data_IF_379897893165
#
_entry.id   IF_379897893165
#
_cell.length_a   1.000
_cell.length_b   1.000
_cell.length_c   1.000
_cell.angle_alpha   90.00
_cell.angle_beta   90.00
_cell.angle_gamma   90.00
#
_symmetry.space_group_name_H-M   'P 1'
#
loop_
_entity.id
_entity.type
_entity.pdbx_description
1 polymer ?
#
# COMPACT_ATOMS: atom_id res chain seq x y z
N UNK A 1 6.67 -52.79 5.97
CA UNK A 1 6.08 -51.87 4.97
C UNK A 1 5.19 -50.66 5.47
N UNK A 2 5.23 -50.74 6.68
CA UNK A 2 4.66 -49.16 7.29
C UNK A 2 5.89 -48.20 7.49
N UNK A 3 6.82 -48.62 8.15
CA UNK A 3 8.03 -47.30 8.43
C UNK A 3 8.54 -46.34 7.05
N UNK A 4 8.34 -47.08 5.67
CA UNK A 4 9.07 -46.05 4.90
C UNK A 4 7.99 -45.20 4.41
N UNK A 5 6.58 -45.05 4.67
CA UNK A 5 5.64 -44.12 4.16
C UNK A 5 5.72 -43.13 4.74
N UNK A 6 6.08 -43.39 6.16
CA UNK A 6 5.96 -42.12 7.23
C UNK A 6 7.01 -41.37 7.12
N UNK A 7 8.56 -41.69 6.84
CA UNK A 7 9.49 -40.95 6.83
C UNK A 7 9.79 -39.90 5.65
N UNK A 8 9.22 -40.58 4.58
CA UNK A 8 8.54 -39.37 3.30
C UNK A 8 7.38 -38.89 3.42
N UNK A 9 6.67 -38.56 4.12
CA UNK A 9 5.49 -37.80 4.53
C UNK A 9 6.13 -36.16 5.08
N UNK A 10 7.17 -37.09 6.05
CA UNK A 10 7.77 -36.24 7.23
C UNK A 10 8.65 -35.00 5.96
N UNK A 11 9.42 -35.85 5.45
CA UNK A 11 10.11 -34.71 4.86
C UNK A 11 9.47 -34.13 3.51
N UNK A 12 8.33 -34.47 3.06
CA UNK A 12 7.47 -33.78 2.44
C UNK A 12 6.70 -32.36 3.24
N UNK A 13 6.96 -32.33 4.27
CA UNK A 13 5.74 -31.57 4.99
C UNK A 13 7.09 -30.49 5.46
N UNK A 14 8.28 -31.04 5.63
CA UNK A 14 9.64 -30.17 6.12
C UNK A 14 10.23 -29.64 5.23
N UNK A 15 9.94 -30.18 3.68
CA UNK A 15 10.46 -29.39 2.85
C UNK A 15 9.10 -27.88 2.12
N UNK A 16 7.97 -28.73 2.06
CA UNK A 16 6.72 -27.71 2.67
C UNK A 16 6.94 -26.51 3.66
N UNK A 17 7.30 -26.63 4.52
CA UNK A 17 7.43 -25.58 5.54
C UNK A 17 8.68 -24.35 5.14
N UNK A 18 9.87 -25.16 4.62
CA UNK A 18 11.06 -24.30 4.26
C UNK A 18 10.73 -23.69 2.61
N UNK A 19 10.02 -24.18 2.03
CA UNK A 19 9.63 -23.48 0.59
C UNK A 19 8.62 -22.25 1.51
N UNK A 20 7.54 -22.62 1.86
CA UNK A 20 6.59 -21.13 2.86
C UNK A 20 7.24 -20.19 3.44
N UNK A 21 8.02 -20.64 4.21
CA UNK A 21 9.88 -19.92 5.25
C UNK A 21 10.36 -18.84 4.21
N UNK A 22 10.70 -19.82 3.39
CA UNK A 22 11.38 -18.60 2.24
C UNK A 22 10.38 -17.23 1.10
N UNK A 23 9.23 -18.24 0.70
CA UNK A 23 8.26 -17.21 0.59
C UNK A 23 7.81 -16.04 1.10
N UNK A 24 7.93 -16.21 2.64
CA UNK A 24 7.79 -15.31 3.15
C UNK A 24 9.17 -14.23 3.58
N UNK A 25 10.33 -14.43 3.12
CA UNK A 25 11.02 -13.84 3.16
C UNK A 25 11.28 -12.51 2.31
N UNK A 26 12.04 -11.71 2.59
CA UNK A 26 12.80 -9.98 2.25
C UNK A 26 13.61 -11.04 0.63
N UNK A 27 14.72 -11.94 1.25
CA UNK A 27 15.09 -12.52 0.32
C UNK A 27 14.28 -13.54 -0.99
N UNK A 28 13.57 -13.96 -0.92
CA UNK A 28 12.28 -14.35 -1.89
C UNK A 28 11.86 -13.13 -3.20
N UNK A 29 11.56 -12.06 -2.03
CA UNK A 29 10.96 -10.70 -2.86
C UNK A 29 11.82 -10.02 -3.50
N UNK A 30 13.18 -10.24 -3.82
CA UNK A 30 14.14 -9.26 -4.15
C UNK A 30 14.84 -10.59 -5.33
N UNK A 31 14.96 -12.02 -4.81
CA UNK A 31 14.98 -12.97 -6.05
C UNK A 31 14.07 -12.68 -7.39
N UNK A 32 12.64 -12.53 -7.10
CA UNK A 32 11.64 -13.11 -7.88
C UNK A 32 11.48 -11.29 -8.48
N UNK A 33 11.44 -10.47 -8.05
CA UNK A 33 11.63 -9.12 -8.53
C UNK A 33 12.79 -9.01 -9.61
N UNK A 34 14.04 -8.78 -9.20
CA UNK A 34 15.65 -9.15 -9.72
C UNK A 34 14.97 -10.32 -11.19
N UNK A 35 14.09 -11.06 -11.84
CA UNK A 35 13.83 -11.46 -12.87
C UNK A 35 13.03 -10.86 -13.73
N UNK A 36 12.20 -10.00 -13.34
CA UNK A 36 11.36 -8.62 -14.13
C UNK A 36 12.38 -7.88 -14.38
N UNK A 37 13.42 -7.26 -13.43
CA UNK A 37 13.85 -6.30 -13.94
C UNK A 37 15.17 -6.80 -14.47
N UNK A 38 15.43 -7.71 -14.90
CA UNK A 38 16.53 -8.49 -16.02
C UNK A 38 16.03 -9.03 -17.47
N UNK A 39 14.22 -9.04 -17.44
CA UNK A 39 13.90 -9.00 -18.56
C UNK A 39 13.54 -7.51 -19.26
N UNK A 40 13.45 -6.40 -17.89
CA UNK A 40 13.11 -5.70 -18.24
C UNK A 40 14.16 -4.73 -18.80
N UNK A 41 15.42 -4.81 -18.56
CA UNK A 41 16.94 -4.61 -19.09
C UNK A 41 17.05 -5.06 -20.41
N UNK A 42 16.62 -6.54 -20.79
CA UNK A 42 16.80 -7.10 -22.04
C UNK A 42 15.76 -6.45 -22.89
N UNK A 43 14.87 -6.14 -22.72
CA UNK A 43 14.07 -5.68 -23.44
C UNK A 43 12.97 -6.31 -24.00
N UNK A 44 12.35 -7.52 -22.84
CA UNK A 44 11.82 -8.73 -23.03
C UNK A 44 10.08 -8.75 -22.99
N UNK A 45 10.27 -7.59 -22.06
CA UNK A 45 8.52 -7.39 -21.62
C UNK A 45 7.91 -7.16 -22.73
N UNK A 46 6.17 -7.31 -22.58
CA UNK A 46 5.60 -7.16 -23.04
C UNK A 46 4.89 -5.99 -23.55
N UNK A 47 4.78 -5.45 -22.47
CA UNK A 47 3.95 -4.20 -21.78
C UNK A 47 4.61 -2.66 -21.47
N UNK A 48 5.71 -2.57 -20.98
CA UNK A 48 6.24 -1.54 -20.79
C UNK A 48 7.58 -2.07 -21.20
N UNK A 49 8.44 -0.84 -21.33
CA UNK A 49 10.00 -0.70 -21.30
C UNK A 49 10.72 -0.29 -20.70
N UNK A 50 12.08 -0.72 -19.97
CA UNK A 50 12.85 0.37 -18.91
C UNK A 50 14.06 1.14 -19.76
N UNK A 51 13.98 2.44 -19.27
CA UNK A 51 14.67 3.53 -19.44
C UNK A 51 15.08 4.07 -18.86
N UNK A 52 16.85 3.56 -18.30
CA UNK A 52 17.45 3.67 -17.34
C UNK A 52 18.00 5.13 -17.84
N UNK A 53 18.03 5.52 -18.39
CA UNK A 53 19.20 7.24 -18.96
C UNK A 53 17.78 8.14 -18.50
N UNK A 54 16.58 7.74 -17.92
CA UNK A 54 15.64 8.91 -17.39
C UNK A 54 15.61 8.62 -15.79
N UNK A 55 16.67 7.53 -15.00
CA UNK A 55 16.39 7.66 -13.75
C UNK A 55 17.03 8.37 -13.35
N UNK A 56 17.77 10.00 -13.21
CA UNK A 56 18.38 10.79 -12.69
C UNK A 56 17.14 11.91 -12.85
N UNK A 57 16.97 12.00 -14.34
CA UNK A 57 15.61 13.10 -14.32
C UNK A 57 14.40 12.82 -13.12
N UNK A 58 13.62 11.18 -13.24
CA UNK A 58 12.73 10.55 -12.40
C UNK A 58 13.19 11.28 -11.11
N UNK A 59 14.14 11.03 -10.64
CA UNK A 59 14.79 10.85 -8.92
C UNK A 59 14.59 12.92 -8.75
N UNK A 60 15.01 13.35 -9.63
CA UNK A 60 15.02 14.67 -9.73
C UNK A 60 13.64 15.40 -9.35
N UNK A 61 12.60 15.02 -10.11
CA UNK A 61 11.40 14.98 -10.29
C UNK A 61 10.81 14.84 -8.98
N UNK A 62 10.74 13.79 -8.65
CA UNK A 62 9.99 13.15 -6.98
C UNK A 62 10.92 13.94 -5.46
N UNK A 63 12.01 14.49 -6.15
CA UNK A 63 12.78 15.72 -4.86
C UNK A 63 12.05 16.83 -4.92
N UNK A 64 12.05 17.50 -6.12
CA UNK A 64 10.75 18.43 -6.34
C UNK A 64 9.44 18.21 -5.63
N UNK A 65 9.00 17.28 -6.20
CA UNK A 65 7.61 16.99 -5.81
C UNK A 65 7.47 17.29 -4.17
N UNK A 66 8.47 16.53 -3.77
CA UNK A 66 8.46 16.41 -1.79
C UNK A 66 8.74 17.84 -1.39
N UNK A 67 9.71 18.68 -2.01
CA UNK A 67 10.02 20.13 -1.72
C UNK A 67 8.72 20.80 -1.58
N UNK A 68 8.03 20.79 -2.61
CA UNK A 68 6.73 21.45 -2.89
C UNK A 68 6.05 20.87 -1.79
N UNK A 69 5.81 19.59 -1.65
CA UNK A 69 4.51 19.67 -0.58
C UNK A 69 4.89 19.64 0.48
N UNK A 70 6.47 19.70 1.14
CA UNK A 70 6.88 19.23 2.22
C UNK A 70 8.39 19.81 2.64
N UNK A 71 7.91 21.45 2.94
CA UNK A 71 8.80 22.52 2.19
C UNK A 71 10.22 22.29 3.94
N UNK A 72 11.00 21.92 3.21
CA UNK A 72 12.36 22.10 4.22
C UNK A 72 13.05 21.35 4.82
N UNK A 73 12.00 19.82 4.98
CA UNK A 73 12.15 18.64 6.19
C UNK A 73 11.45 17.39 5.67
N UNK A 74 12.61 16.86 4.65
CA UNK A 74 11.84 15.45 4.50
C UNK A 74 11.50 13.98 5.91
N UNK A 75 11.70 14.52 7.01
CA UNK A 75 10.64 13.81 8.07
C UNK A 75 9.53 14.57 8.19
N UNK A 76 8.99 15.49 8.22
CA UNK A 76 7.64 16.16 8.27
C UNK A 76 6.87 15.32 7.05
N UNK A 77 7.29 14.12 6.23
CA UNK A 77 6.65 13.58 5.32
C UNK A 77 5.83 12.63 6.12
N UNK A 78 4.24 12.53 5.95
CA UNK A 78 3.55 11.36 7.12
C UNK A 78 3.92 10.25 6.40
N UNK A 79 4.06 9.05 7.21
CA UNK A 79 3.60 7.58 6.90
C UNK A 79 2.37 7.60 5.87
N UNK A 80 2.91 6.88 4.80
CA UNK A 80 2.08 6.45 3.78
C UNK A 80 1.21 5.37 4.35
N UNK A 81 -0.23 6.06 4.54
CA UNK A 81 -1.50 5.35 5.69
C UNK A 81 -2.19 4.81 4.45
N UNK A 82 -3.49 4.08 4.70
CA UNK A 82 -4.47 4.09 3.93
C UNK A 82 -6.19 5.24 4.47
N UNK A 83 -5.40 5.27 5.61
CA UNK A 83 -6.47 6.93 5.95
C UNK A 83 -5.95 8.15 5.46
N UNK A 84 -4.91 7.89 4.83
CA UNK A 84 -4.88 9.58 3.93
C UNK A 84 -5.72 9.98 2.91
N UNK A 85 -6.45 8.79 2.29
CA UNK A 85 -7.70 8.57 1.72
C UNK A 85 -9.09 9.38 2.39
N UNK A 86 -9.12 9.46 3.78
CA UNK A 86 -10.17 10.06 4.47
C UNK A 86 -9.44 11.78 4.98
N UNK A 87 -8.30 11.92 5.11
CA UNK A 87 -7.49 13.13 5.30
C UNK A 87 -7.64 14.07 3.90
N UNK A 88 -8.48 13.99 3.06
CA UNK A 88 -8.38 14.78 1.76
C UNK A 88 -8.81 16.02 1.58
N UNK A 89 -8.50 17.01 1.26
CA UNK A 89 -8.80 18.74 1.86
C UNK A 89 -8.05 19.06 2.70
N UNK A 90 -7.13 18.39 3.49
CA UNK A 90 -6.88 18.66 4.94
C UNK A 90 -7.64 18.35 5.99
N UNK A 91 -8.43 17.33 6.27
CA UNK A 91 -9.59 17.17 6.97
C UNK A 91 -9.50 15.64 7.48
N UNK A 92 -9.29 15.60 9.08
CA UNK A 92 -9.32 14.34 9.48
C UNK A 92 -10.37 13.83 9.92
N UNK A 93 -11.39 13.21 8.90
CA UNK A 93 -12.86 12.52 8.76
C UNK A 93 -12.30 11.14 9.53
N UNK A 94 -11.67 10.64 9.98
CA UNK A 94 -11.78 9.87 10.90
C UNK A 94 -11.62 9.94 12.32
N UNK A 95 -11.02 11.37 12.53
CA UNK A 95 -11.33 11.53 14.01
C UNK A 95 -12.06 12.22 14.17
N UNK A 96 -12.89 12.60 13.49
CA UNK A 96 -14.71 13.29 13.33
C UNK A 96 -15.87 12.26 14.07
N UNK A 97 -15.35 11.01 12.43
CA UNK A 97 -16.55 9.95 12.97
C UNK A 97 -16.02 9.10 14.33
N UNK A 98 -14.75 9.16 14.88
CA UNK A 98 -14.70 8.36 15.95
C UNK A 98 -15.22 9.72 17.11
N UNK A 99 -15.19 11.00 17.01
CA UNK A 99 -15.58 11.76 18.51
C UNK A 99 -17.39 11.72 18.35
N UNK A 100 -17.36 11.78 16.67
CA UNK A 100 -19.01 11.57 16.38
C UNK A 100 -19.87 10.45 17.10
N UNK A 101 -19.11 8.98 16.59
CA UNK A 101 -20.44 8.14 16.67
C UNK A 101 -19.38 6.90 17.29
N UNK A 102 -17.87 6.54 17.94
CA UNK A 102 -17.09 6.32 18.80
C UNK A 102 -17.64 6.30 20.31
N UNK A 103 -18.60 7.11 21.18
CA UNK A 103 -18.57 7.25 22.06
C UNK A 103 -19.10 6.04 22.99
N UNK A 104 -18.40 5.44 23.87
CA UNK A 104 -18.29 3.80 24.77
C UNK A 104 -18.14 3.19 24.40
N UNK A 105 -17.69 3.02 23.09
CA UNK A 105 -16.58 1.74 22.09
C UNK A 105 -15.25 1.76 22.93
N UNK A 106 -15.15 0.18 23.30
CA UNK A 106 -13.85 0.01 23.50
C UNK A 106 -12.94 0.02 22.87
N UNK A 107 -11.56 -0.67 23.20
CA UNK A 107 -10.17 -0.47 22.21
C UNK A 107 -10.75 -1.55 21.14
N UNK A 108 -11.44 -2.82 21.53
CA UNK A 108 -11.11 -3.81 20.09
C UNK A 108 -12.45 -3.30 19.08
N UNK A 109 -13.30 -3.24 19.11
CA UNK A 109 -14.31 -2.11 18.71
C UNK A 109 -14.02 -0.95 17.87
N UNK A 110 -12.89 -0.02 18.29
CA UNK A 110 -12.41 0.58 17.55
C UNK A 110 -11.55 0.22 16.52
N UNK A 111 -10.98 -0.57 16.92
CA UNK A 111 -9.69 -1.47 16.05
C UNK A 111 -10.33 -2.09 15.03
N UNK A 112 -11.70 -2.79 15.16
CA UNK A 112 -12.60 -3.33 14.02
C UNK A 112 -12.81 -1.87 13.09
N UNK A 113 -13.50 -0.71 13.71
CA UNK A 113 -13.99 -0.04 12.72
C UNK A 113 -12.64 0.91 12.21
N UNK A 114 -11.74 1.09 11.99
CA UNK A 114 -10.62 1.14 11.86
C UNK A 114 -9.87 -0.02 10.51
N UNK A 115 -10.08 -0.94 10.78
CA UNK A 115 -9.74 -1.96 9.95
C UNK A 115 -10.94 -2.08 8.76
N UNK A 116 -12.39 -1.68 8.97
CA UNK A 116 -13.72 -1.49 8.39
C UNK A 116 -12.91 -0.17 7.07
N UNK A 117 -12.55 0.89 8.12
CA UNK A 117 -12.31 1.88 7.03
C UNK A 117 -11.10 1.93 6.08
N UNK A 118 -9.94 0.75 6.40
CA UNK A 118 -9.13 0.97 5.83
C UNK A 118 -9.32 -0.39 4.82
N UNK A 119 -10.20 -1.21 5.29
CA UNK A 119 -10.49 -1.89 3.88
C UNK A 119 -11.38 -1.25 2.94
N UNK A 120 -12.32 -0.60 2.82
CA UNK A 120 -13.23 0.43 2.55
C UNK A 120 -12.07 1.43 1.84
N UNK A 121 -10.90 1.71 2.03
CA UNK A 121 -9.99 2.60 1.25
C UNK A 121 -9.46 2.06 0.24
N UNK A 122 -8.88 0.17 0.42
CA UNK A 122 -8.48 -0.33 -0.10
C UNK A 122 -9.41 -0.09 -1.53
N UNK A 123 -10.43 -0.75 -1.22
CA UNK A 123 -11.56 -1.07 -2.40
C UNK A 123 -11.72 0.46 -3.22
N UNK A 124 -11.53 1.52 -2.92
CA UNK A 124 -11.89 2.63 -3.68
C UNK A 124 -10.36 3.18 -4.45
N UNK A 125 -9.08 2.65 -3.77
CA UNK A 125 -8.29 2.73 -4.64
C UNK A 125 -7.81 2.10 -5.64
N UNK A 126 -7.99 0.80 -5.17
CA UNK A 126 -7.29 -0.01 -6.29
C UNK A 126 -8.66 -0.74 -7.30
N UNK A 127 -9.77 -0.59 -6.89
CA UNK A 127 -11.24 -1.32 -7.52
C UNK A 127 -11.99 0.16 -8.03
N UNK A 128 -12.02 0.90 -8.03
CA UNK A 128 -13.01 2.25 -8.61
C UNK A 128 -12.54 2.83 -9.92
N UNK A 129 -11.82 2.92 -10.19
CA UNK A 129 -11.11 3.58 -11.32
C UNK A 129 -10.40 4.86 -11.39
N UNK A 130 -10.06 5.40 -12.77
CA UNK A 130 -9.44 6.87 -12.50
C UNK A 130 -10.93 7.70 -12.51
N UNK A 131 -11.94 7.13 -13.23
CA UNK A 131 -13.02 7.91 -13.42
C UNK A 131 -14.01 8.40 -12.27
N UNK A 132 -14.11 7.65 -11.25
CA UNK A 132 -14.50 7.43 -10.05
C UNK A 132 -14.16 8.64 -9.16
N UNK A 133 -15.18 9.20 -8.88
CA UNK A 133 -14.89 11.43 -7.75
C UNK A 133 -16.40 10.90 -7.00
N UNK A 134 -16.46 11.08 -5.53
CA UNK A 134 -16.89 11.43 -4.81
C UNK A 134 -17.34 13.01 -4.30
N UNK A 135 -18.13 13.67 -4.15
CA UNK A 135 -18.47 14.94 -3.68
C UNK A 135 -19.17 14.99 -2.82
N UNK A 136 -18.36 15.34 -1.77
CA UNK A 136 -19.24 15.72 -0.23
C UNK A 136 -20.17 16.62 0.24
N UNK A 137 -21.36 16.80 0.67
CA UNK A 137 -21.89 17.79 0.20
C UNK A 137 -21.73 19.01 1.33
N UNK A 138 -20.24 18.70 2.48
CA UNK A 138 -19.97 20.07 2.90
C UNK A 138 -18.67 20.49 2.59
N UNK A 139 -17.87 20.04 1.30
CA UNK A 139 -16.87 20.24 0.61
C UNK A 139 -18.01 21.42 -0.33
N UNK A 140 -19.25 21.67 -0.44
CA UNK A 140 -19.58 22.18 -1.51
C UNK A 140 -19.85 23.92 -0.79
N UNK A 141 -19.84 23.73 0.51
CA UNK A 141 -20.16 25.17 1.55
C UNK A 141 -18.22 25.70 1.26
N UNK A 142 -17.44 25.17 1.36
CA UNK A 142 -16.20 25.29 1.64
C UNK A 142 -15.47 26.01 0.12
N UNK A 143 -15.56 25.71 -0.73
CA UNK A 143 -15.57 26.40 -2.31
C UNK A 143 -15.73 27.55 -2.81
N UNK A 144 -16.43 28.21 -1.56
CA UNK A 144 -16.68 29.50 -1.76
C UNK A 144 -15.93 31.14 -0.99
N UNK A 145 -14.73 31.15 -1.67
CA UNK A 145 -13.76 31.95 -1.21
C UNK A 145 -12.37 32.27 -2.11
N UNK A 146 -12.61 33.41 -2.77
CA UNK A 146 -12.14 34.21 -3.73
C UNK A 146 -10.74 34.10 -3.37
#
# INVERSE_FOLDING_TARGET
>A
MAEHTDKKQRTDCDELTKGVAYLRSLPAIRERCSVIYEAAKAGTLSHFTLDLSKLDEVVEYVKQTMDINYPGNAADIPFHSRFRHFEAGGIDRVEQLAAAEWGGADAAERCRRLIDLAVTSVLLDAGAGDAWKYTEAAAAAAAGGG
#
